data_IF_445726380782
#
_entry.id   IF_445726380782
#
_cell.length_a   1.000
_cell.length_b   1.000
_cell.length_c   1.000
_cell.angle_alpha   90.00
_cell.angle_beta   90.00
_cell.angle_gamma   90.00
#
_symmetry.space_group_name_H-M   'P 1'
#
loop_
_entity.id
_entity.type
_entity.pdbx_description
1 polymer ?
#
# COMPACT_ATOMS: atom_id res chain seq x y z
N UNK A 1 24.54 0.83 -41.26
CA UNK A 1 23.29 -0.14 -40.75
C UNK A 1 21.78 0.44 -41.72
N UNK A 2 21.82 -0.83 -42.15
CA UNK A 2 21.48 -0.88 -43.63
C UNK A 2 19.69 -0.62 -43.42
N UNK A 3 18.89 -0.18 -44.21
CA UNK A 3 17.58 -0.44 -44.39
C UNK A 3 17.03 -1.31 -45.32
N UNK A 4 16.48 -2.69 -45.06
CA UNK A 4 16.16 -3.46 -45.98
C UNK A 4 14.57 -3.26 -46.09
N UNK A 5 14.57 -2.74 -47.49
CA UNK A 5 13.51 -2.52 -48.24
C UNK A 5 12.53 -3.46 -48.37
N UNK A 6 11.17 -3.51 -47.89
CA UNK A 6 10.22 -4.37 -48.17
C UNK A 6 9.83 -5.08 -49.57
N UNK A 7 10.44 -5.93 -49.82
CA UNK A 7 9.88 -6.30 -51.11
C UNK A 7 8.64 -6.87 -51.44
N UNK A 8 8.07 -6.24 -52.38
CA UNK A 8 6.50 -6.44 -52.59
C UNK A 8 6.56 -7.79 -53.71
N UNK A 9 5.70 -8.84 -53.61
CA UNK A 9 5.60 -9.81 -54.69
C UNK A 9 3.78 -9.76 -54.83
N UNK A 10 3.60 -9.47 -56.02
CA UNK A 10 1.94 -9.54 -55.85
C UNK A 10 1.58 -10.80 -56.93
N UNK A 11 0.75 -11.88 -56.22
CA UNK A 11 0.53 -12.97 -56.48
C UNK A 11 -0.60 -13.53 -56.11
N UNK A 12 -2.15 -13.52 -56.48
CA UNK A 12 -2.85 -14.18 -56.97
C UNK A 12 -3.53 -14.53 -55.78
N UNK A 13 -5.14 -13.33 -55.72
CA UNK A 13 -6.49 -13.97 -55.94
C UNK A 13 -7.46 -15.09 -55.04
N UNK A 14 -6.74 -15.08 -53.95
CA UNK A 14 -8.11 -15.59 -52.61
C UNK A 14 -7.61 -15.69 -51.41
N UNK A 15 -6.65 -14.85 -51.13
CA UNK A 15 -6.17 -14.32 -49.27
C UNK A 15 -6.47 -13.48 -48.92
N UNK A 16 -7.60 -12.32 -49.23
CA UNK A 16 -7.69 -10.95 -48.60
C UNK A 16 -8.24 -11.11 -47.39
N UNK A 17 -9.54 -12.07 -47.05
CA UNK A 17 -10.25 -12.12 -45.89
C UNK A 17 -9.07 -13.16 -44.37
N UNK A 18 -8.69 -13.50 -45.04
CA UNK A 18 -7.52 -14.17 -43.32
C UNK A 18 -6.74 -13.48 -42.98
N UNK A 19 -6.22 -12.71 -43.69
CA UNK A 19 -5.45 -12.00 -43.16
C UNK A 19 -6.00 -10.32 -42.42
N UNK A 20 -6.80 -9.90 -43.16
CA UNK A 20 -7.88 -8.96 -42.05
C UNK A 20 -8.18 -9.69 -41.16
N UNK A 21 -8.63 -11.06 -40.40
CA UNK A 21 -9.02 -11.31 -39.45
C UNK A 21 -7.70 -11.66 -38.68
N UNK A 22 -6.84 -12.32 -38.94
CA UNK A 22 -5.72 -12.48 -38.34
C UNK A 22 -4.93 -11.45 -37.98
N UNK A 23 -4.85 -10.12 -38.24
CA UNK A 23 -4.57 -8.53 -38.24
C UNK A 23 -5.37 -7.97 -36.75
N UNK A 24 -6.95 -8.09 -37.24
CA UNK A 24 -7.99 -7.76 -36.10
C UNK A 24 -7.79 -8.55 -35.08
N UNK A 25 -7.54 -9.97 -34.78
CA UNK A 25 -7.13 -10.49 -33.47
C UNK A 25 -5.59 -10.46 -32.58
N UNK A 26 -4.77 -10.18 -33.70
CA UNK A 26 -3.46 -9.88 -32.82
C UNK A 26 -3.70 -8.47 -32.05
N UNK A 27 -4.22 -7.78 -32.85
CA UNK A 27 -4.52 -6.20 -32.42
C UNK A 27 -5.12 -6.71 -31.24
N UNK A 28 -6.30 -7.20 -31.16
CA UNK A 28 -7.53 -7.17 -30.23
C UNK A 28 -6.56 -8.04 -28.93
N UNK A 29 -5.83 -8.96 -28.92
CA UNK A 29 -5.00 -9.85 -28.05
C UNK A 29 -3.81 -8.74 -27.43
N UNK A 30 -2.90 -8.03 -27.93
CA UNK A 30 -2.45 -7.08 -27.77
C UNK A 30 -2.55 -5.71 -27.36
N UNK A 31 -3.76 -5.16 -27.33
CA UNK A 31 -4.62 -4.44 -27.03
C UNK A 31 -4.96 -4.72 -25.61
N UNK A 32 -5.43 -5.79 -25.70
CA UNK A 32 -6.42 -6.34 -24.10
C UNK A 32 -4.82 -6.79 -23.17
N UNK A 33 -3.67 -7.13 -23.59
CA UNK A 33 -2.19 -7.39 -22.41
C UNK A 33 -1.92 -5.99 -22.22
N UNK A 34 -2.49 -5.35 -23.12
CA UNK A 34 -1.70 -3.37 -22.56
C UNK A 34 -2.67 -2.81 -21.59
N UNK A 35 -4.02 -2.99 -21.65
CA UNK A 35 -4.94 -2.38 -20.62
C UNK A 35 -4.88 -3.71 -18.94
N UNK A 36 -4.65 -4.41 -19.31
CA UNK A 36 -4.68 -5.55 -18.74
C UNK A 36 -2.71 -5.39 -17.39
N UNK A 37 -2.25 -4.60 -18.09
CA UNK A 37 -0.92 -4.63 -17.26
C UNK A 37 -1.19 -3.51 -17.19
N UNK A 38 -1.66 -2.03 -18.08
CA UNK A 38 -1.76 -1.29 -17.22
C UNK A 38 -2.38 -0.79 -15.93
N UNK A 39 -3.62 -2.25 -15.86
CA UNK A 39 -4.52 -2.19 -14.57
C UNK A 39 -3.64 -2.51 -13.26
N UNK A 40 -3.08 -3.31 -13.66
CA UNK A 40 -2.19 -4.09 -12.82
C UNK A 40 -1.37 -2.89 -12.27
N UNK A 41 -0.39 -2.20 -12.98
CA UNK A 41 0.46 -1.44 -12.63
C UNK A 41 -0.09 -0.24 -11.62
N UNK A 42 -1.70 0.27 -12.13
CA UNK A 42 -2.22 1.44 -11.55
C UNK A 42 -2.91 0.30 -9.76
N UNK A 43 -3.00 -0.50 -10.12
CA UNK A 43 -3.47 -1.60 -8.80
C UNK A 43 -2.10 -1.38 -7.47
N UNK A 44 -0.96 -1.96 -8.34
CA UNK A 44 0.46 -1.91 -7.61
C UNK A 44 0.42 -0.61 -6.70
N UNK A 45 0.47 0.56 -7.82
CA UNK A 45 0.69 1.81 -7.27
C UNK A 45 0.52 2.23 -5.84
N UNK A 46 -0.96 2.02 -5.87
CA UNK A 46 -1.65 1.97 -4.28
C UNK A 46 -1.47 0.97 -3.42
N UNK A 47 -0.57 -0.20 -3.81
CA UNK A 47 -0.31 -0.66 -2.70
C UNK A 47 0.85 -0.15 -1.83
N UNK A 48 1.41 1.12 -2.85
CA UNK A 48 2.63 1.92 -1.90
C UNK A 48 2.51 2.77 -1.12
N UNK A 49 1.39 3.06 -0.51
CA UNK A 49 1.08 4.59 -0.81
C UNK A 49 1.49 4.61 0.67
N UNK A 50 1.74 4.10 1.94
CA UNK A 50 2.12 4.42 3.15
C UNK A 50 2.93 3.29 4.27
N UNK A 51 4.35 2.97 3.41
CA UNK A 51 5.02 2.48 4.77
C UNK A 51 5.40 3.57 5.17
N UNK A 52 4.89 3.20 6.71
CA UNK A 52 5.44 4.38 7.87
C UNK A 52 6.87 4.34 7.56
N UNK A 53 7.43 5.62 7.93
CA UNK A 53 8.87 5.71 8.26
C UNK A 53 8.82 5.94 9.65
N UNK A 54 10.02 5.28 10.20
CA UNK A 54 10.31 5.19 11.83
C UNK A 54 12.01 5.89 11.72
N UNK A 55 11.76 6.84 12.31
CA UNK A 55 13.54 7.20 12.20
C UNK A 55 13.45 7.49 13.85
N UNK A 56 14.71 7.15 14.68
CA UNK A 56 15.48 7.58 15.99
C UNK A 56 16.41 8.68 16.23
N UNK A 57 16.27 9.96 16.20
CA UNK A 57 17.01 10.89 16.27
C UNK A 57 16.81 11.73 17.19
N UNK A 58 17.88 12.30 17.80
CA UNK A 58 17.69 13.06 19.19
C UNK A 58 17.37 12.51 20.41
N UNK A 59 17.44 11.35 21.19
CA UNK A 59 16.44 10.23 21.77
C UNK A 59 15.26 10.79 21.66
N UNK A 60 14.78 10.54 20.50
CA UNK A 60 12.75 10.26 20.36
C UNK A 60 13.08 9.73 18.59
N UNK A 61 11.35 8.75 19.39
CA UNK A 61 11.18 8.08 18.04
C UNK A 61 10.60 9.00 17.03
N UNK A 62 10.61 8.95 15.96
CA UNK A 62 10.15 9.89 14.83
C UNK A 62 9.38 8.89 14.19
N UNK A 63 7.85 9.01 14.25
CA UNK A 63 7.10 7.75 13.94
C UNK A 63 6.06 8.23 12.54
N UNK A 64 6.05 8.67 11.15
CA UNK A 64 5.26 9.36 10.60
C UNK A 64 5.30 10.80 11.06
N UNK A 65 3.73 11.23 11.74
CA UNK A 65 3.67 12.61 12.33
C UNK A 65 4.06 12.72 13.36
N UNK A 66 4.24 11.54 13.88
CA UNK A 66 4.29 11.56 15.68
C UNK A 66 5.74 11.59 16.09
N UNK A 67 5.74 12.59 17.19
CA UNK A 67 7.52 12.18 17.77
C UNK A 67 7.41 12.07 19.46
N UNK A 68 8.11 10.46 19.46
CA UNK A 68 7.88 10.38 21.31
C UNK A 68 9.42 10.95 21.74
N UNK A 69 9.18 11.31 22.87
CA UNK A 69 10.23 11.05 24.14
C UNK A 69 10.86 9.81 24.32
N UNK A 70 12.40 9.96 24.71
CA UNK A 70 12.79 8.49 24.97
C UNK A 70 11.90 7.79 26.20
N UNK A 71 11.45 6.54 25.77
CA UNK A 71 10.49 6.16 26.62
C UNK A 71 8.98 6.32 27.04
N UNK A 72 8.51 7.65 26.75
CA UNK A 72 7.59 8.11 26.08
C UNK A 72 6.40 7.18 25.22
N UNK A 73 4.73 7.48 25.74
CA UNK A 73 3.76 6.59 24.93
C UNK A 73 2.77 7.80 24.48
N UNK A 74 2.21 7.35 23.51
CA UNK A 74 1.05 7.92 22.64
C UNK A 74 -0.28 7.33 22.54
N UNK A 75 -1.20 7.56 23.12
CA UNK A 75 -2.49 7.23 22.63
C UNK A 75 -3.28 7.66 21.99
N UNK A 76 -4.01 7.22 20.31
CA UNK A 76 -4.53 7.52 19.58
C UNK A 76 -5.70 6.98 19.52
N UNK A 77 -6.75 7.57 18.62
CA UNK A 77 -7.99 7.46 18.41
C UNK A 77 -7.79 6.51 16.89
N UNK A 78 -7.15 7.50 16.10
CA UNK A 78 -7.50 7.21 14.77
C UNK A 78 -5.60 7.08 14.08
N UNK A 79 -5.44 5.62 13.98
CA UNK A 79 -5.55 4.63 14.17
C UNK A 79 -5.83 4.31 15.18
N UNK A 80 -6.62 3.46 15.96
CA UNK A 80 -6.94 3.35 17.47
C UNK A 80 -5.85 2.17 17.86
N UNK A 81 -4.67 2.94 18.60
CA UNK A 81 -2.57 2.03 18.38
C UNK A 81 -2.81 2.97 20.12
N UNK A 82 -1.88 2.12 20.56
CA UNK A 82 -0.76 2.99 21.60
C UNK A 82 0.73 2.62 21.28
N UNK A 83 1.50 3.71 20.74
CA UNK A 83 2.48 3.86 20.68
C UNK A 83 3.60 4.04 21.88
N UNK A 84 4.56 3.35 22.01
CA UNK A 84 5.37 3.14 22.91
C UNK A 84 7.36 3.42 21.93
N UNK A 85 7.94 4.28 22.84
CA UNK A 85 9.21 4.77 22.28
C UNK A 85 10.53 4.18 23.09
N UNK A 86 10.95 2.83 22.51
CA UNK A 86 12.14 2.14 23.38
C UNK A 86 13.14 2.99 22.36
N UNK A 87 13.81 3.81 22.77
CA UNK A 87 15.00 4.51 21.86
C UNK A 87 16.52 3.58 22.14
N UNK A 88 16.69 3.73 22.84
CA UNK A 88 17.69 2.45 23.58
C UNK A 88 17.92 0.90 23.08
N UNK A 89 16.78 0.42 22.70
CA UNK A 89 16.52 -0.59 21.69
C UNK A 89 16.71 -0.15 20.30
N UNK A 90 16.18 0.78 19.89
CA UNK A 90 15.83 1.30 18.89
C UNK A 90 14.78 0.72 18.16
N UNK A 91 13.37 0.33 19.13
CA UNK A 91 12.03 -0.47 18.57
C UNK A 91 11.08 1.00 19.28
N UNK A 92 10.06 0.78 18.62
CA UNK A 92 9.06 1.61 18.35
C UNK A 92 7.77 0.52 18.64
N UNK A 93 7.37 -0.01 19.99
CA UNK A 93 5.90 -0.92 19.74
C UNK A 93 4.61 0.09 19.63
N UNK A 94 4.13 -0.55 18.68
CA UNK A 94 2.27 -0.50 18.49
C UNK A 94 1.06 -1.00 19.18
N UNK A 95 0.64 -1.13 20.04
CA UNK A 95 0.30 -1.95 20.23
C UNK A 95 -1.21 -1.82 19.77
N UNK A 96 -2.27 -2.41 19.26
CA UNK A 96 -3.32 -2.45 18.04
C UNK A 96 -4.31 -2.78 19.39
N UNK A 97 -5.91 -3.12 18.59
CA UNK A 97 -6.47 -3.84 19.63
C UNK A 97 -6.47 -5.05 19.48
N UNK A 98 -6.78 -6.26 19.87
CA UNK A 98 -7.52 -6.11 20.91
C UNK A 98 -6.62 -4.98 22.45
N UNK A 99 -7.09 -4.24 23.09
CA UNK A 99 -6.56 -4.30 23.97
C UNK A 99 -6.20 -4.95 25.65
N UNK A 100 -5.27 -4.94 26.07
CA UNK A 100 -4.97 -6.14 27.28
C UNK A 100 -5.84 -6.08 28.13
N UNK A 101 -6.20 -6.85 29.15
CA UNK A 101 -6.76 -6.23 30.11
C UNK A 101 -5.87 -5.26 31.16
N UNK A 102 -6.70 -4.40 32.24
CA UNK A 102 -6.10 -3.20 32.91
C UNK A 102 -5.46 -2.44 32.18
N UNK A 103 -5.64 -2.06 30.70
CA UNK A 103 -5.13 -1.13 29.81
C UNK A 103 -5.55 0.11 30.01
N UNK A 104 -6.81 0.51 30.77
CA UNK A 104 -7.41 1.84 30.75
C UNK A 104 -6.68 2.81 32.06
N UNK A 105 -6.54 3.54 32.22
CA UNK A 105 -6.06 4.30 33.21
C UNK A 105 -7.68 4.68 33.91
N UNK A 106 -7.63 4.95 35.32
CA UNK A 106 -9.17 5.47 36.09
C UNK A 106 -8.65 6.32 35.91
N UNK A 107 -8.04 7.63 35.39
CA UNK A 107 -8.03 8.82 35.02
C UNK A 107 -8.73 9.39 33.61
N UNK A 108 -8.51 8.04 33.13
CA UNK A 108 -9.25 8.16 31.38
C UNK A 108 -11.05 8.77 31.69
N UNK A 109 -11.73 9.89 31.28
CA UNK A 109 -12.23 10.37 30.63
C UNK A 109 -13.77 8.70 30.51
N UNK A 110 -14.80 8.76 30.75
CA UNK A 110 -15.65 7.61 30.52
C UNK A 110 -16.03 7.62 28.64
N UNK A 111 -15.44 8.89 28.43
CA UNK A 111 -15.84 9.32 27.02
C UNK A 111 -14.61 9.53 26.25
N UNK A 112 -13.46 8.77 26.68
CA UNK A 112 -12.62 8.80 25.64
C UNK A 112 -12.12 8.42 24.66
N UNK A 113 -12.10 8.64 23.28
CA UNK A 113 -12.55 8.15 22.08
C UNK A 113 -10.80 7.58 21.53
N UNK A 114 -9.62 7.46 22.38
CA UNK A 114 -8.12 7.25 22.17
C UNK A 114 -8.15 5.12 22.85
N UNK A 115 -6.83 4.85 22.48
CA UNK A 115 -6.80 3.48 22.85
C UNK A 115 -6.36 3.62 24.34
N UNK A 116 -7.02 2.89 24.72
CA UNK A 116 -7.79 1.45 24.64
C UNK A 116 -9.36 1.65 24.47
N UNK A 117 -10.09 2.64 24.90
CA UNK A 117 -11.28 2.97 25.16
C UNK A 117 -11.66 3.26 23.34
N UNK A 118 -10.85 3.72 22.41
CA UNK A 118 -11.73 3.40 21.10
C UNK A 118 -11.18 1.84 20.62
N UNK A 119 -11.34 0.71 21.11
CA UNK A 119 -11.01 -0.55 20.79
C UNK A 119 -12.18 -1.05 21.21
N UNK A 120 -13.07 -1.16 20.34
CA UNK A 120 -14.18 -1.77 20.16
C UNK A 120 -14.55 -3.15 20.12
N UNK A 121 -14.82 -3.85 21.36
CA UNK A 121 -14.71 -4.98 21.81
C UNK A 121 -15.26 -6.02 20.85
N UNK A 122 -15.91 -5.99 19.91
CA UNK A 122 -16.55 -6.63 18.93
C UNK A 122 -15.95 -7.01 17.39
N UNK A 123 -14.17 -6.69 17.59
CA UNK A 123 -13.14 -7.25 16.51
C UNK A 123 -13.15 -8.85 16.48
N UNK A 124 -13.94 -9.30 16.95
CA UNK A 124 -13.76 -11.13 17.53
C UNK A 124 -13.63 -11.71 16.19
#
# INVERSE_FOLDING_TARGET
MRLRSCTWSFEVRTRRRTYAVSYRHRCKLGMQTMLMSLVLLLVFQRSLSKIPSLRFVNSRCDYDNYSLSIGGSLRLADPCVRLVCWYYRKELTVNGCPAPPNSSDPDDSPYAMYWPHCCNSSAT
#
